data_IF_028001668144
#
_entry.id   IF_028001668144
#
_cell.length_a   1.000
_cell.length_b   1.000
_cell.length_c   1.000
_cell.angle_alpha   90.00
_cell.angle_beta   90.00
_cell.angle_gamma   90.00
#
_symmetry.space_group_name_H-M   'P 1'
#
loop_
_entity.id
_entity.type
_entity.pdbx_description
1 polymer ?
#
# COMPACT_ATOMS: atom_id res chain seq x y z
N UNK A 1 -4.98 2.92 11.07
CA UNK A 1 -4.01 2.63 9.98
C UNK A 1 -4.82 2.14 8.78
N UNK A 2 -5.53 0.88 8.79
CA UNK A 2 -6.32 0.27 8.04
C UNK A 2 -7.30 0.64 7.21
N UNK A 3 -8.48 1.67 8.48
CA UNK A 3 -9.76 2.46 8.03
C UNK A 3 -8.82 3.34 7.28
N UNK A 4 -8.18 4.09 7.48
CA UNK A 4 -7.52 5.50 6.40
C UNK A 4 -7.25 5.08 5.37
N UNK A 5 -6.38 3.84 5.13
CA UNK A 5 -6.27 3.36 3.30
C UNK A 5 -7.32 2.57 3.22
N UNK A 6 -8.06 1.72 3.91
CA UNK A 6 -9.46 1.81 3.24
C UNK A 6 -10.52 3.22 2.70
N UNK A 7 -10.48 4.09 3.24
CA UNK A 7 -11.02 5.11 2.84
C UNK A 7 -10.15 5.94 1.23
N UNK A 8 -8.85 5.76 1.36
CA UNK A 8 -8.19 6.18 0.34
C UNK A 8 -8.56 5.58 -1.10
N UNK A 9 -8.51 4.33 -0.84
CA UNK A 9 -9.32 3.36 -2.04
C UNK A 9 -10.47 3.49 -2.68
N UNK A 10 -11.32 3.45 -1.47
CA UNK A 10 -12.89 3.55 -2.04
C UNK A 10 -13.67 3.61 -0.83
N UNK A 11 -13.81 5.05 -0.26
CA UNK A 11 -14.38 5.52 0.26
C UNK A 11 -15.84 6.68 -0.89
N UNK A 12 -16.68 6.38 -0.31
CA UNK A 12 -18.00 6.64 -1.14
C UNK A 12 -18.37 7.63 -1.48
N UNK A 13 -18.30 7.99 -2.56
CA UNK A 13 -18.37 9.50 -3.19
C UNK A 13 -19.78 10.04 -3.45
N UNK A 14 -19.70 11.34 -3.53
CA UNK A 14 -21.35 11.95 -3.80
C UNK A 14 -22.58 12.07 -2.70
N UNK A 15 -21.98 11.96 -1.32
CA UNK A 15 -22.82 11.67 -0.10
C UNK A 15 -22.73 13.27 0.77
N UNK A 16 -21.85 13.74 0.13
CA UNK A 16 -21.94 15.22 1.12
C UNK A 16 -21.19 15.04 2.58
N UNK A 17 -20.51 13.71 2.66
CA UNK A 17 -19.78 13.69 4.02
C UNK A 17 -18.54 12.63 3.81
N UNK A 18 -17.37 13.97 4.34
CA UNK A 18 -15.80 13.36 4.34
C UNK A 18 -15.36 13.60 3.53
N UNK A 19 -15.06 12.63 2.80
CA UNK A 19 -13.72 12.55 1.38
C UNK A 19 -14.27 11.38 0.53
N UNK A 20 -13.65 11.50 -0.88
CA UNK A 20 -14.06 10.83 -2.01
C UNK A 20 -12.66 9.63 -1.86
N UNK A 21 -13.02 8.47 -2.07
CA UNK A 21 -12.00 7.54 -2.49
C UNK A 21 -11.65 7.46 -4.26
N UNK A 22 -10.62 7.26 -4.64
CA UNK A 22 -10.18 7.09 -5.93
C UNK A 22 -10.85 6.08 -6.31
N UNK A 23 -11.47 5.09 -6.19
CA UNK A 23 -12.22 4.29 -7.11
C UNK A 23 -13.81 3.73 -5.94
N UNK A 24 -14.59 3.40 -6.93
CA UNK A 24 -16.11 2.94 -6.58
C UNK A 24 -15.93 1.41 -6.87
N UNK A 25 -15.16 0.59 -5.61
CA UNK A 25 -15.18 -0.81 -5.23
C UNK A 25 -15.48 -1.63 -4.05
N UNK A 26 -15.71 -2.67 -4.03
CA UNK A 26 -16.06 -3.34 -3.11
C UNK A 26 -14.57 -3.41 -2.68
N UNK A 27 -14.74 -3.21 -1.12
CA UNK A 27 -13.12 -3.40 0.13
C UNK A 27 -13.53 -4.86 0.80
N UNK A 28 -12.85 -5.85 0.85
CA UNK A 28 -12.17 -7.03 1.28
C UNK A 28 -10.90 -6.83 2.31
N UNK A 29 -11.50 -6.79 3.34
CA UNK A 29 -10.98 -6.24 4.68
C UNK A 29 -10.30 -7.72 5.69
N UNK A 30 -8.81 -7.06 5.35
CA UNK A 30 -8.35 -9.11 5.96
C UNK A 30 -6.95 -8.34 6.83
N UNK A 31 -7.22 -8.05 8.41
CA UNK A 31 -6.85 -7.79 9.62
C UNK A 31 -6.12 -8.75 9.72
N UNK A 32 -4.72 -8.86 9.70
CA UNK A 32 -3.59 -9.59 10.47
C UNK A 32 -2.69 -8.53 11.36
N UNK A 33 -2.65 -7.30 11.28
CA UNK A 33 -2.02 -6.65 12.06
C UNK A 33 -2.71 -6.31 13.94
N UNK A 34 -2.03 -6.53 14.61
CA UNK A 34 -2.00 -5.51 16.14
C UNK A 34 -2.63 -4.27 16.25
N UNK A 35 -3.04 -3.64 17.33
CA UNK A 35 -2.70 -2.11 17.45
C UNK A 35 -1.67 -1.72 17.54
N UNK A 36 -0.55 -2.58 17.92
CA UNK A 36 0.57 -2.28 17.94
C UNK A 36 1.65 -1.81 16.36
N UNK A 37 0.54 -2.05 15.62
CA UNK A 37 1.04 -2.31 14.02
C UNK A 37 1.86 -3.45 13.74
N UNK A 38 1.92 -4.15 14.37
CA UNK A 38 2.81 -5.63 13.55
C UNK A 38 1.92 -6.74 13.77
N UNK A 39 2.10 -7.54 12.71
CA UNK A 39 1.25 -8.80 12.52
C UNK A 39 2.43 -9.57 11.74
N UNK A 40 2.45 -11.17 12.17
CA UNK A 40 3.72 -12.45 11.57
C UNK A 40 3.23 -12.26 10.36
N UNK A 41 4.55 -12.51 9.81
CA UNK A 41 4.16 -13.07 8.15
C UNK A 41 3.29 -14.01 7.74
N UNK A 42 3.20 -14.98 8.44
CA UNK A 42 1.83 -16.15 8.27
C UNK A 42 0.52 -15.52 8.27
N UNK A 43 0.18 -14.19 8.79
CA UNK A 43 -1.04 -13.57 8.49
C UNK A 43 -1.07 -12.98 7.17
N UNK A 44 0.06 -12.32 6.72
CA UNK A 44 -0.01 -11.43 5.26
C UNK A 44 0.01 -12.53 4.41
N UNK A 45 0.54 -13.71 4.46
CA UNK A 45 0.50 -15.08 3.68
C UNK A 45 -0.92 -15.56 3.69
N UNK A 46 -1.83 -15.86 4.76
CA UNK A 46 -2.94 -16.17 4.59
C UNK A 46 -3.95 -15.18 4.16
N UNK A 47 -3.83 -14.00 4.68
CA UNK A 47 -4.97 -12.66 3.78
C UNK A 47 -4.40 -12.78 2.21
N UNK A 48 -3.17 -13.03 1.48
CA UNK A 48 -3.20 -12.84 0.10
C UNK A 48 -3.86 -14.18 -0.65
N UNK A 49 -3.85 -15.44 0.42
CA UNK A 49 -4.02 -16.62 -0.07
C UNK A 49 -5.47 -16.17 -0.24
N UNK A 50 -6.36 -15.97 0.91
CA UNK A 50 -7.76 -15.69 0.84
C UNK A 50 -8.31 -14.69 0.09
N UNK A 51 -7.20 -13.57 -0.38
CA UNK A 51 -7.79 -12.35 -1.35
C UNK A 51 -7.75 -13.22 -2.73
N UNK A 52 -6.72 -13.88 -3.19
CA UNK A 52 -6.52 -14.46 -4.20
C UNK A 52 -7.81 -15.51 -4.52
N UNK A 53 -8.01 -16.51 -3.26
CA UNK A 53 -9.34 -17.03 -3.31
C UNK A 53 -10.36 -16.92 -3.62
N UNK A 54 -11.00 -15.76 -2.99
CA UNK A 54 -11.92 -15.10 -3.03
C UNK A 54 -11.97 -14.28 -4.18
N UNK A 55 -11.12 -14.41 -5.24
CA UNK A 55 -11.39 -13.77 -6.54
C UNK A 55 -11.20 -12.12 -6.46
N UNK A 56 -10.26 -11.35 -5.62
CA UNK A 56 -10.19 -10.01 -5.27
C UNK A 56 -9.11 -9.96 -6.76
N UNK A 57 -9.04 -8.78 -6.89
CA UNK A 57 -8.17 -8.22 -8.70
C UNK A 57 -6.92 -8.16 -7.85
N UNK A 58 -7.33 -6.96 -7.08
CA UNK A 58 -5.80 -5.68 -6.65
C UNK A 58 -5.75 -6.13 -5.16
N UNK A 59 -4.62 -6.62 -4.64
CA UNK A 59 -4.64 -5.92 -3.39
C UNK A 59 -3.12 -4.91 -2.79
N UNK A 60 -3.63 -4.35 -2.05
CA UNK A 60 -2.71 -2.88 -1.23
C UNK A 60 -2.16 -3.98 0.35
N UNK A 61 -0.89 -3.81 0.24
CA UNK A 61 0.41 -3.89 1.04
C UNK A 61 1.25 -2.07 1.44
N UNK A 62 0.32 -1.77 2.40
CA UNK A 62 1.06 -0.82 3.37
C UNK A 62 1.68 -0.95 4.54
N UNK A 63 2.86 -2.10 4.59
CA UNK A 63 3.31 -2.49 5.38
C UNK A 63 4.67 -3.36 4.87
N UNK A 64 5.66 -3.20 5.78
CA UNK A 64 7.06 -3.90 4.77
C UNK A 64 7.75 -4.45 6.20
N UNK A 65 9.22 -4.99 6.16
CA UNK A 65 10.31 -5.21 6.79
C UNK A 65 11.27 -5.82 5.66
N UNK A 66 12.49 -5.84 6.01
CA UNK A 66 13.76 -6.14 5.93
C UNK A 66 14.41 -7.56 5.23
N UNK A 67 13.49 -8.48 6.02
CA UNK A 67 13.96 -9.89 6.29
C UNK A 67 13.42 -10.79 5.26
N UNK A 68 13.96 -10.91 3.71
CA UNK A 68 12.93 -11.92 2.82
C UNK A 68 12.67 -13.25 2.75
N UNK A 69 11.64 -13.41 2.60
CA UNK A 69 11.09 -15.06 2.73
C UNK A 69 10.56 -15.33 1.30
N UNK A 70 11.45 -16.61 0.80
CA UNK A 70 11.24 -17.17 -0.14
C UNK A 70 9.54 -17.81 -0.50
N UNK A 71 9.08 -18.20 0.34
CA UNK A 71 7.91 -18.27 0.52
C UNK A 71 6.16 -17.53 0.28
N UNK A 72 7.07 -16.19 0.75
CA UNK A 72 6.37 -14.79 0.80
C UNK A 72 6.18 -14.24 -0.32
N UNK A 73 7.59 -14.20 -1.70
CA UNK A 73 7.84 -13.81 -2.40
C UNK A 73 6.66 -14.59 -3.79
N UNK A 74 7.15 -16.39 -3.41
CA UNK A 74 7.02 -17.32 -4.18
C UNK A 74 4.82 -17.20 -4.12
N UNK A 75 4.90 -16.63 -2.94
CA UNK A 75 2.62 -16.71 -2.49
C UNK A 75 2.44 -14.87 -3.60
N UNK A 76 3.10 -14.03 -3.60
CA UNK A 76 3.07 -13.15 -4.74
C UNK A 76 2.87 -13.33 -6.16
N UNK A 77 4.21 -14.04 -6.65
CA UNK A 77 4.13 -15.08 -7.80
C UNK A 77 2.91 -15.51 -8.31
N UNK A 78 2.77 -16.21 -7.44
CA UNK A 78 1.40 -16.92 -7.98
C UNK A 78 0.15 -16.25 -8.27
N UNK A 79 -0.08 -15.38 -7.01
CA UNK A 79 -0.72 -14.37 -7.54
C UNK A 79 -0.63 -13.37 -8.51
N UNK A 80 0.15 -13.13 -9.15
CA UNK A 80 0.16 -11.81 -10.22
C UNK A 80 0.92 -13.20 -11.26
N UNK A 81 0.87 -14.33 -10.85
CA UNK A 81 0.22 -15.23 -12.13
C UNK A 81 -0.98 -15.50 -12.34
N UNK A 82 -1.75 -15.83 -11.63
CA UNK A 82 -3.38 -15.86 -11.71
C UNK A 82 -3.95 -14.48 -12.05
N UNK A 83 -3.48 -13.53 -12.57
CA UNK A 83 -3.83 -12.16 -13.15
C UNK A 83 -4.14 -11.33 -11.76
N UNK A 84 -3.60 -11.58 -10.42
CA UNK A 84 -4.27 -10.57 -9.15
C UNK A 84 -2.90 -9.23 -9.38
N UNK A 85 -3.15 -8.02 -9.03
CA UNK A 85 -2.31 -6.82 -9.10
C UNK A 85 -1.88 -7.15 -7.65
N UNK A 86 -0.71 -7.24 -7.42
CA UNK A 86 -0.11 -6.62 -5.59
C UNK A 86 0.53 -5.36 -6.09
N UNK A 87 0.06 -4.37 -4.75
CA UNK A 87 0.62 -3.07 -4.99
C UNK A 87 1.40 -2.68 -3.62
N UNK A 88 2.53 -2.50 -3.44
CA UNK A 88 3.13 -2.39 -2.11
C UNK A 88 3.75 -0.85 -1.76
N UNK A 89 3.82 -0.87 -0.61
CA UNK A 89 4.44 0.85 -0.01
C UNK A 89 6.04 0.24 0.04
N UNK A 90 6.86 1.47 -0.79
CA UNK A 90 8.20 1.45 -0.45
C UNK A 90 9.02 1.97 0.86
N UNK A 91 8.01 2.01 1.71
CA UNK A 91 8.65 2.30 3.00
C UNK A 91 9.14 3.85 3.63
N UNK A 92 8.97 3.86 4.68
CA UNK A 92 9.31 5.32 5.36
C UNK A 92 10.61 5.96 5.75
N UNK A 93 11.64 5.19 5.37
CA UNK A 93 13.03 5.64 5.99
C UNK A 93 14.12 6.51 4.92
N UNK A 94 13.42 6.94 3.58
CA UNK A 94 14.22 7.62 2.89
C UNK A 94 15.65 6.91 2.66
N UNK A 95 15.12 5.35 2.17
CA UNK A 95 16.07 4.85 1.87
C UNK A 95 16.52 3.98 0.76
N UNK A 96 17.40 4.02 -0.09
CA UNK A 96 17.83 3.43 -1.53
C UNK A 96 17.49 2.05 -1.16
N UNK A 97 16.38 1.66 -2.19
CA UNK A 97 16.02 -0.03 -2.20
C UNK A 97 16.92 -0.75 -2.98
N UNK A 98 18.06 -0.44 -3.45
CA UNK A 98 18.51 -0.69 -4.08
C UNK A 98 19.87 -1.35 -3.37
N UNK A 99 20.32 -1.23 -2.51
CA UNK A 99 21.05 -0.49 -1.39
C UNK A 99 20.71 -1.84 -0.24
N UNK A 100 19.12 -1.36 -0.13
CA UNK A 100 18.52 -2.21 2.00
C UNK A 100 17.10 -2.21 1.65
N UNK A 101 17.20 -3.09 0.71
CA UNK A 101 15.72 -3.61 0.16
C UNK A 101 14.64 -4.12 1.47
N UNK A 102 13.96 -3.63 0.98
CA UNK A 102 12.12 -3.66 1.87
C UNK A 102 11.39 -4.69 1.21
N UNK A 103 10.90 -5.72 1.76
CA UNK A 103 9.62 -6.47 1.17
C UNK A 103 8.12 -6.57 2.00
N UNK A 104 7.06 -6.61 1.10
CA UNK A 104 7.16 -7.37 -0.13
C UNK A 104 7.64 -6.38 -1.21
N UNK A 105 7.88 -4.69 -1.43
CA UNK A 105 8.03 -4.02 -2.38
C UNK A 105 9.01 -4.12 -3.50
N UNK A 106 10.48 -4.79 -2.57
CA UNK A 106 11.46 -5.23 -3.39
C UNK A 106 11.36 -6.48 -4.79
N UNK A 107 10.13 -7.12 -3.87
CA UNK A 107 10.08 -8.32 -5.01
C UNK A 107 9.67 -8.29 -6.35
N UNK A 108 9.09 -6.58 -6.82
CA UNK A 108 8.96 -6.53 -8.02
C UNK A 108 10.17 -6.70 -8.98
N UNK A 109 11.27 -6.21 -8.39
CA UNK A 109 12.22 -6.96 -8.82
C UNK A 109 12.12 -8.05 -9.87
N UNK A 110 11.88 -9.02 -9.30
CA UNK A 110 11.57 -10.75 -10.04
C UNK A 110 10.32 -10.45 -10.43
N UNK A 111 9.39 -9.94 -10.17
CA UNK A 111 7.54 -10.13 -10.27
C UNK A 111 7.05 -8.85 -11.06
N UNK A 112 7.27 -8.81 -12.37
CA UNK A 112 7.28 -7.15 -12.89
C UNK A 112 5.88 -7.02 -13.30
N UNK A 113 4.89 -7.75 -12.77
CA UNK A 113 2.73 -7.38 -12.35
C UNK A 113 3.07 -7.05 -10.87
N UNK A 114 4.07 -7.10 -10.08
CA UNK A 114 3.73 -6.31 -8.90
C UNK A 114 4.20 -5.08 -8.58
N UNK A 115 3.33 -3.50 -8.16
CA UNK A 115 3.87 -2.48 -7.99
C UNK A 115 4.44 -2.40 -6.56
N UNK A 116 5.48 -1.61 -7.00
CA UNK A 116 6.12 -0.50 -5.75
C UNK A 116 5.93 0.86 -5.48
N UNK A 117 5.43 1.11 -4.83
CA UNK A 117 4.86 2.99 -4.72
C UNK A 117 5.69 3.40 -3.71
N UNK A 118 6.30 4.65 -3.97
CA UNK A 118 6.54 5.53 -3.63
C UNK A 118 5.59 6.46 -3.34
N UNK A 119 5.91 7.38 -1.86
CA UNK A 119 5.06 8.88 -1.89
C UNK A 119 5.98 10.20 -2.38
N UNK A 120 5.19 10.74 -3.03
CA UNK A 120 4.88 12.48 -3.40
C UNK A 120 4.33 13.51 -2.14
N UNK A 121 5.12 14.61 -1.99
CA UNK A 121 4.40 15.67 -1.42
C UNK A 121 4.29 16.76 -2.68
N UNK A 122 3.35 17.47 -2.25
CA UNK A 122 2.99 18.74 -3.09
C UNK A 122 1.99 19.73 -2.02
N UNK A 123 2.47 21.08 -1.71
CA UNK A 123 1.59 21.81 -1.36
C UNK A 123 0.94 22.78 -2.47
N UNK A 124 0.19 23.68 -2.02
CA UNK A 124 -0.19 24.46 -3.14
C UNK A 124 0.23 25.67 -3.57
N UNK A 125 1.71 25.49 -3.22
CA UNK A 125 2.57 26.67 -3.53
C UNK A 125 3.95 26.07 -4.13
N UNK A 126 4.06 24.36 -4.11
CA UNK A 126 5.01 24.07 -4.51
C UNK A 126 4.96 22.76 -5.63
N UNK A 127 6.13 22.55 -6.55
CA UNK A 127 5.32 21.63 -7.49
C UNK A 127 5.49 20.09 -7.08
N UNK A 128 4.87 18.92 -6.80
CA UNK A 128 5.22 17.49 -6.46
C UNK A 128 6.65 17.44 -6.58
N UNK A 129 6.90 16.82 -5.88
CA UNK A 129 8.06 16.27 -5.28
C UNK A 129 8.07 15.24 -4.56
N UNK A 130 9.58 14.61 -4.50
CA UNK A 130 9.40 13.19 -3.98
C UNK A 130 9.11 13.52 -2.10
N UNK A 131 8.40 12.71 -1.19
CA UNK A 131 8.57 12.92 0.06
C UNK A 131 9.88 12.57 0.43
N UNK A 132 10.39 13.36 1.54
CA UNK A 132 11.54 12.78 1.90
C UNK A 132 11.75 11.75 2.71
N UNK A 133 10.82 11.18 3.54
CA UNK A 133 10.58 9.66 3.93
C UNK A 133 10.75 8.79 2.35
N UNK A 134 10.33 9.01 1.69
CA UNK A 134 9.60 8.06 0.58
C UNK A 134 11.08 6.62 0.44
N UNK A 135 11.30 5.49 0.41
CA UNK A 135 12.44 4.88 0.00
C UNK A 135 11.90 4.81 -1.29
N UNK A 136 13.49 5.26 -2.09
CA UNK A 136 13.31 5.24 -3.72
C UNK A 136 14.26 3.63 -3.96
N UNK A 137 14.69 3.98 -5.55
CA UNK A 137 15.47 2.82 -5.99
C UNK A 137 14.58 2.42 -7.30
N UNK A 138 15.66 1.48 -8.36
CA UNK A 138 14.84 0.91 -9.67
C UNK A 138 14.04 -0.02 -9.45
N UNK A 139 13.59 -0.49 -8.30
CA UNK A 139 12.85 -1.10 -7.52
C UNK A 139 11.15 -0.37 -7.85
N UNK A 140 11.22 1.20 -7.40
CA UNK A 140 9.58 1.32 -7.16
C UNK A 140 9.26 2.12 -8.64
N UNK A 141 8.37 1.33 -8.82
CA UNK A 141 7.48 1.97 -10.00
C UNK A 141 7.05 2.99 -10.57
N UNK A 142 6.21 3.55 -9.25
CA UNK A 142 5.02 4.60 -9.57
C UNK A 142 5.21 5.48 -8.40
N UNK A 143 5.06 6.63 -8.10
CA UNK A 143 5.17 7.48 -6.87
C UNK A 143 3.60 8.25 -7.16
N UNK A 144 2.75 8.27 -5.87
CA UNK A 144 1.75 8.33 -5.94
C UNK A 144 1.80 9.79 -4.50
N UNK A 145 0.34 10.37 -4.17
CA UNK A 145 0.62 11.76 -3.33
C UNK A 145 0.52 10.90 -1.90
N UNK A 146 1.60 10.92 -1.31
CA UNK A 146 1.38 10.30 0.46
C UNK A 146 1.80 11.37 1.38
N UNK A 147 1.38 12.97 1.91
CA UNK A 147 1.75 13.61 2.36
C UNK A 147 0.88 14.64 2.81
N UNK A 148 0.10 14.56 3.93
CA UNK A 148 -1.09 14.60 4.55
C UNK A 148 -1.71 14.51 3.90
N UNK A 149 -2.30 13.64 3.88
CA UNK A 149 -3.46 12.67 3.07
C UNK A 149 -4.90 12.71 4.10
N UNK A 150 -5.81 13.27 3.47
CA UNK A 150 -7.37 13.03 4.78
C UNK A 150 -8.00 12.21 4.04
N UNK A 151 -8.13 11.18 5.14
CA UNK A 151 -8.51 9.86 5.09
C UNK A 151 -9.86 9.54 6.50
N UNK A 152 -10.55 8.65 5.87
CA UNK A 152 -11.65 7.72 7.02
C UNK A 152 -10.46 7.69 8.25
N UNK A 153 -10.96 7.69 9.19
CA UNK A 153 -10.53 7.26 10.52
C UNK A 153 -11.05 6.47 11.53
N UNK A 154 -10.88 5.88 12.82
CA UNK A 154 -12.28 4.67 13.67
C UNK A 154 -12.90 6.16 14.26
N UNK A 155 -13.96 5.70 14.54
CA UNK A 155 -15.44 6.15 15.55
C UNK A 155 -15.85 7.24 14.28
N UNK A 156 -16.14 7.10 12.78
CA UNK A 156 -16.59 8.13 12.13
C UNK A 156 -15.91 9.25 11.69
N UNK A 157 -14.61 9.23 12.26
CA UNK A 157 -13.46 10.49 11.79
C UNK A 157 -12.77 10.46 10.82
N UNK A 158 -12.09 11.83 10.97
CA UNK A 158 -10.94 11.67 9.55
C UNK A 158 -9.93 12.17 10.56
N UNK A 159 -8.67 11.83 9.09
CA UNK A 159 -7.45 12.21 9.73
C UNK A 159 -6.60 12.62 9.02
N UNK A 160 -5.31 13.16 8.67
CA UNK A 160 -4.36 13.78 7.76
C UNK A 160 -3.05 12.28 8.73
N UNK A 161 -2.92 11.85 7.39
CA UNK A 161 -1.76 11.19 7.56
C UNK A 161 -0.72 11.54 6.95
N UNK A 162 0.30 10.98 7.30
CA UNK A 162 1.65 10.48 6.07
C UNK A 162 2.46 9.63 6.03
N UNK A 163 2.58 8.81 4.66
CA UNK A 163 3.77 7.79 4.66
C UNK A 163 3.30 7.30 2.84
N UNK A 164 4.19 6.17 2.39
CA UNK A 164 4.07 5.04 1.63
C UNK A 164 2.59 4.41 1.53
N UNK A 165 2.49 4.20 2.94
CA UNK A 165 1.14 3.82 3.27
C UNK A 165 -0.05 4.55 3.23
N UNK A 166 -0.36 5.81 2.53
CA UNK A 166 -1.28 6.73 2.10
C UNK A 166 -0.90 6.37 0.15
N UNK A 167 -0.34 6.46 -0.33
CA UNK A 167 0.60 6.67 -1.01
C UNK A 167 -0.12 4.93 -2.66
N UNK A 168 0.19 4.01 -1.29
CA UNK A 168 -0.49 2.74 -2.42
C UNK A 168 -1.56 2.48 -2.17
N UNK A 169 -2.86 2.73 -1.35
CA UNK A 169 -4.33 3.01 -1.94
C UNK A 169 -4.63 3.63 -2.78
N UNK A 170 -3.81 4.50 -3.37
CA UNK A 170 -4.19 5.61 -4.23
C UNK A 170 -3.84 5.07 -5.52
N UNK A 171 -3.11 4.04 -5.75
CA UNK A 171 -2.72 3.12 -6.67
C UNK A 171 -3.24 1.72 -6.60
N UNK A 172 -3.87 1.46 -5.58
CA UNK A 172 -4.35 0.00 -6.00
C UNK A 172 -6.07 0.48 -6.36
N UNK A 173 -6.49 1.98 -5.74
CA UNK A 173 -7.81 2.09 -6.16
C UNK A 173 -8.06 2.41 -7.71
#
# INVERSE_FOLDING_TARGET
HGTHCAGIAGAQTNNSIGIAGVADVKLMILKFMGSDGKGPLSGALNALDYAVGMGAAVSSHSYGGNVPSRIFENAIRNAANAGHIVVAASGNEGMNLDETPTYPCSYSRSIPSMLCVGASSSTPTSPVSLASFSNIGSVVNIVAPGVNILSTYLSGSYAFLSGTSMATPQVAG
#
